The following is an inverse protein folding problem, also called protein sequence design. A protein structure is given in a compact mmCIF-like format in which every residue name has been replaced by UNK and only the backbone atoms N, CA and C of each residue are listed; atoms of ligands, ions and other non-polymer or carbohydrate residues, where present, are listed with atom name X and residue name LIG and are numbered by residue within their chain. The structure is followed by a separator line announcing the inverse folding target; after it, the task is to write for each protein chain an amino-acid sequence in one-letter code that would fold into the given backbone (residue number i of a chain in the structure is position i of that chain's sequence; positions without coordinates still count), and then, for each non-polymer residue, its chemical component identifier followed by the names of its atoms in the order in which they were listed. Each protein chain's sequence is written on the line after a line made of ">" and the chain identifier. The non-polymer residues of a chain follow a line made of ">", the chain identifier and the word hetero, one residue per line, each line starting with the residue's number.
data_IF_439622630082
#
_entry.id   IF_439622630082
#
_cell.length_a   1.000
_cell.length_b   1.000
_cell.length_c   1.000
_cell.angle_alpha   90.00
_cell.angle_beta   90.00
_cell.angle_gamma   90.00
#
_symmetry.space_group_name_H-M   'P 1'
#
loop_
_entity.id
_entity.type
_entity.pdbx_description
1 polymer ?
#
# COMPACT_ATOMS: atom_id res chain seq x y z
N UNK A 1 -18.84 2.60 -6.17
CA UNK A 1 -17.53 3.39 -5.33
C UNK A 1 -17.26 4.80 -5.69
N UNK A 2 -17.08 5.60 -4.58
CA UNK A 2 -16.37 6.96 -4.58
C UNK A 2 -15.28 7.08 -5.09
N UNK A 3 -15.81 8.39 -5.86
CA UNK A 3 -13.98 8.96 -6.02
C UNK A 3 -12.99 9.21 -5.11
N UNK A 4 -11.82 8.89 -5.69
CA UNK A 4 -10.44 8.69 -4.45
C UNK A 4 -9.61 9.79 -4.96
N UNK A 5 -8.85 10.21 -4.67
CA UNK A 5 -8.03 11.60 -5.11
C UNK A 5 -6.16 10.74 -5.33
N UNK A 6 -6.73 10.31 -6.61
CA UNK A 6 -5.98 9.62 -7.32
C UNK A 6 -5.82 10.01 -8.73
N UNK A 7 -4.96 10.09 -9.72
CA UNK A 7 -4.97 10.16 -11.02
C UNK A 7 -5.70 9.08 -11.77
N UNK A 8 -6.78 9.46 -12.81
CA UNK A 8 -7.66 8.53 -13.54
C UNK A 8 -6.80 6.68 -13.74
N UNK A 9 -7.46 6.07 -13.39
CA UNK A 9 -7.15 4.40 -13.61
C UNK A 9 -8.00 3.37 -14.32
N UNK A 10 -7.76 2.74 -15.58
CA UNK A 10 -8.23 1.90 -15.93
C UNK A 10 -8.85 0.84 -14.88
N UNK A 11 -9.98 -0.12 -14.76
CA UNK A 11 -9.68 -1.32 -14.25
C UNK A 11 -10.73 -2.15 -14.80
N UNK A 12 -10.44 -3.37 -14.92
CA UNK A 12 -11.27 -4.73 -15.09
C UNK A 12 -12.43 -5.22 -13.95
N UNK A 13 -13.14 -5.22 -14.45
CA UNK A 13 -14.48 -5.64 -13.53
C UNK A 13 -14.72 -7.40 -14.09
N UNK A 14 -15.49 -7.82 -13.04
CA UNK A 14 -16.41 -8.81 -13.54
C UNK A 14 -17.73 -9.08 -12.00
N UNK A 15 -18.50 -9.66 -12.28
CA UNK A 15 -19.90 -9.60 -11.12
C UNK A 15 -20.00 -11.18 -11.58
N UNK A 16 -19.98 -11.97 -10.19
CA UNK A 16 -20.67 -13.07 -10.11
C UNK A 16 -21.02 -13.31 -8.65
N UNK A 17 -22.00 -14.01 -8.61
CA UNK A 17 -22.60 -14.22 -7.18
C UNK A 17 -23.64 -13.00 -6.43
N UNK A 18 -23.19 -12.18 -6.85
CA UNK A 18 -24.32 -10.64 -6.35
C UNK A 18 -22.85 -10.28 -6.16
N UNK A 19 -21.78 -10.44 -6.24
CA UNK A 19 -20.65 -10.17 -5.59
C UNK A 19 -19.45 -9.36 -6.89
N UNK A 20 -19.10 -7.93 -6.53
CA UNK A 20 -18.13 -7.65 -7.60
C UNK A 20 -17.14 -7.88 -7.37
N UNK A 21 -16.14 -7.72 -8.57
CA UNK A 21 -14.55 -7.90 -8.42
C UNK A 21 -13.98 -7.43 -9.04
N UNK A 22 -12.51 -6.92 -8.80
CA UNK A 22 -11.53 -6.03 -9.78
C UNK A 22 -10.31 -6.50 -10.01
N UNK A 23 -9.90 -7.13 -11.29
CA UNK A 23 -8.66 -7.54 -11.58
C UNK A 23 -7.65 -7.03 -10.84
N UNK A 24 -6.62 -7.61 -10.13
CA UNK A 24 -5.21 -7.41 -9.57
C UNK A 24 -4.49 -7.51 -10.68
N UNK A 25 -3.58 -6.42 -10.95
CA UNK A 25 -2.26 -6.50 -12.22
C UNK A 25 -1.21 -7.11 -11.10
N UNK A 26 -0.88 -7.42 -10.25
CA UNK A 26 0.03 -7.78 -9.24
C UNK A 26 -0.26 -9.26 -8.87
N UNK A 27 -1.35 -9.76 -8.06
CA UNK A 27 -1.68 -11.12 -7.70
C UNK A 27 -2.55 -11.85 -9.31
N UNK A 28 -2.15 -11.10 -10.15
CA UNK A 28 -2.92 -11.83 -11.81
C UNK A 28 -4.32 -12.62 -11.35
N UNK A 29 -5.27 -11.92 -10.62
CA UNK A 29 -6.35 -12.37 -10.30
C UNK A 29 -7.34 -11.62 -9.66
N UNK A 30 -8.36 -12.01 -10.56
CA UNK A 30 -10.13 -11.14 -9.48
C UNK A 30 -10.42 -11.05 -8.34
N UNK A 31 -10.11 -10.11 -7.58
CA UNK A 31 -10.77 -10.05 -6.17
C UNK A 31 -12.00 -9.80 -5.75
N UNK A 32 -12.31 -9.65 -4.71
CA UNK A 32 -13.82 -8.89 -4.59
C UNK A 32 -13.47 -7.54 -4.08
N UNK A 33 -13.86 -7.10 -4.76
CA UNK A 33 -13.98 -5.06 -4.96
C UNK A 33 -14.75 -4.68 -3.42
N UNK A 34 -13.88 -4.86 -2.40
CA UNK A 34 -14.19 -4.12 -0.83
C UNK A 34 -13.68 -2.59 -1.10
N UNK A 35 -14.18 -1.91 -0.43
CA UNK A 35 -13.55 -0.43 -0.68
C UNK A 35 -12.69 -0.44 -0.19
N UNK A 36 -11.77 -1.22 0.76
CA UNK A 36 -10.38 -0.96 0.90
C UNK A 36 -9.58 -1.56 -0.15
N UNK A 37 -10.05 -2.56 -1.02
CA UNK A 37 -9.45 -2.86 -2.40
C UNK A 37 -9.41 -2.17 -3.21
N UNK A 38 -10.48 -0.98 -3.16
CA UNK A 38 -10.74 -0.27 -3.95
C UNK A 38 -9.52 0.92 -4.01
N UNK A 39 -9.12 1.15 -2.84
CA UNK A 39 -7.54 1.78 -2.51
C UNK A 39 -7.06 1.22 -2.78
N UNK A 40 -6.31 0.05 -2.26
CA UNK A 40 -5.35 -0.87 -3.09
C UNK A 40 -5.15 -0.64 -4.74
N UNK A 41 -6.10 -1.00 -5.07
CA UNK A 41 -6.11 -1.12 -6.70
C UNK A 41 -5.50 -0.11 -6.76
N UNK A 42 -6.23 1.61 -6.44
CA UNK A 42 -5.50 2.86 -7.37
C UNK A 42 -4.45 2.93 -6.79
N UNK A 43 -4.07 2.26 -5.31
CA UNK A 43 -2.65 2.98 -5.23
C UNK A 43 -1.70 2.12 -5.83
N UNK A 44 -1.82 0.98 -6.39
CA UNK A 44 -1.08 0.01 -7.45
C UNK A 44 -0.75 0.82 -8.27
N UNK A 45 -1.97 1.11 -9.07
CA UNK A 45 -1.98 1.90 -10.47
C UNK A 45 -1.01 3.14 -10.33
N UNK A 46 -1.15 4.26 -9.29
CA UNK A 46 -0.82 5.72 -8.66
C UNK A 46 1.10 4.71 -8.96
N UNK A 47 1.69 3.88 -8.40
CA UNK A 47 2.75 3.80 -7.59
C UNK A 47 3.40 2.81 -9.14
N UNK A 48 2.59 2.40 -9.89
CA UNK A 48 3.55 2.51 -11.29
C UNK A 48 3.56 3.17 -12.54
N UNK A 49 2.09 3.71 -12.89
CA UNK A 49 2.27 4.59 -13.36
C UNK A 49 2.87 5.97 -13.22
N UNK A 50 2.41 6.37 -12.63
CA UNK A 50 2.86 7.80 -11.86
C UNK A 50 4.24 7.78 -11.24
N UNK A 51 4.59 7.04 -10.24
CA UNK A 51 5.82 6.73 -9.54
C UNK A 51 6.57 6.14 -10.60
N UNK A 52 6.33 4.98 -11.71
CA UNK A 52 7.09 4.06 -12.33
C UNK A 52 7.95 3.45 -11.30
N UNK A 53 7.36 2.91 -10.56
CA UNK A 53 7.96 1.49 -9.58
C UNK A 53 7.96 0.94 -10.70
N UNK A 54 8.86 -0.20 -10.55
CA UNK A 54 8.65 -1.85 -11.26
C UNK A 54 8.19 -2.41 -10.71
N UNK A 55 7.01 -2.84 -11.67
CA UNK A 55 5.91 -4.23 -11.07
C UNK A 55 6.61 -5.47 -10.73
N UNK A 56 7.81 -5.77 -11.14
CA UNK A 56 8.20 -6.63 -10.38
C UNK A 56 9.12 -6.65 -9.35
N UNK A 57 9.02 -5.90 -8.78
CA UNK A 57 9.45 -5.18 -6.96
C UNK A 57 8.51 -5.19 -6.62
N UNK A 58 7.05 -5.27 -7.12
CA UNK A 58 6.44 -5.13 -5.82
C UNK A 58 5.56 -5.85 -5.29
N UNK A 59 5.30 -6.20 -4.53
CA UNK A 59 4.29 -7.58 -3.99
C UNK A 59 2.75 -7.10 -3.17
N UNK A 60 2.06 -7.64 -2.99
CA UNK A 60 0.53 -7.56 -2.48
C UNK A 60 0.12 -8.93 -1.61
N UNK A 61 -0.28 -8.15 -0.36
CA UNK A 61 -0.83 -9.17 0.29
C UNK A 61 0.74 -10.35 0.72
N UNK A 62 1.38 -10.29 0.80
CA UNK A 62 2.47 -10.94 1.34
C UNK A 62 2.42 -11.29 3.06
N UNK A 63 2.56 -12.30 3.88
CA UNK A 63 2.82 -12.94 5.15
C UNK A 63 3.90 -12.11 6.20
N UNK A 64 3.66 -12.00 7.34
CA UNK A 64 4.83 -11.09 8.17
C UNK A 64 4.35 -11.73 9.51
N UNK A 65 5.47 -12.63 9.94
CA UNK A 65 5.23 -13.53 11.60
C UNK A 65 6.04 -11.85 11.95
N UNK A 66 5.33 -11.20 12.98
CA UNK A 66 6.16 -10.53 14.03
C UNK A 66 5.29 -10.76 15.36
N UNK A 67 6.16 -10.82 16.54
CA UNK A 67 5.89 -11.69 17.71
C UNK A 67 4.73 -12.78 18.04
N UNK A 68 4.90 -13.88 17.11
CA UNK A 68 3.78 -14.79 17.13
C UNK A 68 2.52 -14.67 16.36
N UNK A 69 1.96 -13.16 15.98
CA UNK A 69 1.29 -12.83 15.06
C UNK A 69 1.71 -13.04 13.99
N UNK A 70 0.68 -13.59 12.91
CA UNK A 70 0.53 -13.67 11.51
C UNK A 70 0.04 -11.94 10.98
N UNK A 71 0.72 -11.30 10.64
CA UNK A 71 0.04 -10.30 9.69
C UNK A 71 -0.05 -9.69 8.28
N UNK A 72 -0.33 -9.21 7.20
CA UNK A 72 -0.26 -9.05 6.15
C UNK A 72 0.20 -7.90 5.86
N UNK A 73 0.83 -7.40 4.90
CA UNK A 73 1.05 -5.68 4.51
C UNK A 73 0.09 -5.74 2.86
N UNK A 74 -0.39 -4.66 2.37
CA UNK A 74 -1.04 -4.44 1.77
C UNK A 74 -0.28 -4.51 0.32
N UNK A 75 0.83 -3.88 0.54
CA UNK A 75 1.83 -3.41 -0.59
C UNK A 75 3.43 -3.10 0.14
N UNK A 76 4.34 -3.94 -1.34
CA UNK A 76 5.74 -3.73 -0.45
C UNK A 76 6.21 -3.62 -1.75
N UNK A 77 7.17 -2.51 -1.39
CA UNK A 77 7.93 -2.52 -2.83
C UNK A 77 9.75 -2.65 -2.67
N UNK A 78 10.26 -4.07 -3.52
CA UNK A 78 11.33 -4.32 -3.32
C UNK A 78 12.77 -3.41 -3.82
N UNK A 79 13.92 -3.08 -3.37
CA UNK A 79 14.72 -3.47 -4.00
C UNK A 79 14.99 -4.78 -5.00
N UNK A 80 16.48 -4.20 -5.97
CA UNK A 80 16.85 -5.44 -6.73
C UNK A 80 17.69 -6.31 -5.75
N UNK A 81 18.03 -5.97 -4.29
CA UNK A 81 18.84 -6.47 -2.99
C UNK A 81 17.89 -7.24 -2.21
N UNK A 82 16.99 -7.20 -2.59
CA UNK A 82 15.77 -7.43 -1.15
C UNK A 82 15.61 -6.84 -0.57
N UNK A 83 16.12 -5.82 0.06
CA UNK A 83 15.61 -4.59 0.91
C UNK A 83 14.19 -3.78 0.46
N UNK A 84 13.28 -3.60 1.49
CA UNK A 84 12.42 -2.63 1.62
C UNK A 84 12.30 -1.39 1.00
N UNK A 85 11.85 -0.89 0.09
CA UNK A 85 12.33 0.51 -0.57
C UNK A 85 10.56 0.76 0.04
N UNK A 86 9.76 0.40 -0.06
CA UNK A 86 8.15 1.13 0.22
C UNK A 86 7.50 -0.13 0.80
N UNK A 87 6.49 0.43 2.07
CA UNK A 87 5.26 -0.27 2.43
C UNK A 87 4.27 0.82 2.40
N UNK A 88 3.12 0.06 2.09
CA UNK A 88 1.70 0.80 2.34
C UNK A 88 0.80 0.13 2.73
N UNK A 89 0.04 0.91 3.62
CA UNK A 89 -1.25 0.76 4.24
C UNK A 89 -2.44 1.04 3.67
N UNK A 90 -3.05 0.30 3.39
CA UNK A 90 -4.50 0.81 2.31
C UNK A 90 -5.81 0.74 3.58
N UNK A 91 -6.38 1.65 3.85
CA UNK A 91 -7.28 1.68 4.60
C UNK A 91 -8.88 1.84 3.70
N UNK A 92 -9.99 1.41 4.14
CA UNK A 92 -10.79 1.90 3.35
C UNK A 92 -11.04 3.40 3.27
N UNK A 93 -11.95 3.86 2.13
CA UNK A 93 -12.11 5.45 2.65
C UNK A 93 -12.84 6.33 3.48
N UNK A 94 -14.02 5.53 4.22
CA UNK A 94 -14.04 6.02 5.52
C UNK A 94 -13.67 5.93 6.93
N UNK A 95 -12.23 5.16 6.85
CA UNK A 95 -11.53 4.79 7.73
C UNK A 95 -10.50 6.40 7.93
N UNK A 96 -10.64 6.97 8.90
CA UNK A 96 -10.15 8.33 9.09
C UNK A 96 -7.92 7.63 9.31
N UNK A 97 -7.32 8.37 8.44
CA UNK A 97 -5.92 8.09 8.93
C UNK A 97 -5.48 8.60 10.50
N UNK A 98 -5.31 7.87 11.46
CA UNK A 98 -4.80 8.14 13.20
C UNK A 98 -4.07 8.08 13.42
N UNK A 99 -3.38 8.67 14.24
CA UNK A 99 -2.28 8.07 14.93
C UNK A 99 -1.96 6.27 15.26
N UNK A 100 -3.11 6.19 15.48
CA UNK A 100 -2.76 4.49 16.34
C UNK A 100 -2.70 3.67 14.49
N UNK A 101 -3.57 3.97 13.44
CA UNK A 101 -2.52 3.62 12.28
C UNK A 101 -1.72 3.83 11.64
N UNK A 102 -0.73 5.02 11.81
CA UNK A 102 0.61 4.89 11.69
C UNK A 102 1.44 3.88 13.17
N UNK A 103 0.83 3.93 14.32
CA UNK A 103 1.51 3.27 15.08
C UNK A 103 1.66 1.76 15.02
N UNK A 104 0.30 1.47 14.42
CA UNK A 104 0.07 0.14 13.44
C UNK A 104 1.08 -0.27 12.35
N UNK A 105 1.45 0.55 11.29
CA UNK A 105 2.42 0.20 10.55
C UNK A 105 3.57 0.79 11.15
N UNK A 106 4.19 1.61 11.85
CA UNK A 106 5.20 1.85 12.48
C UNK A 106 5.86 0.99 13.14
N UNK A 107 5.25 -0.10 14.16
CA UNK A 107 5.63 -1.14 14.64
C UNK A 107 5.30 -2.64 14.02
N UNK A 108 5.10 -3.00 12.40
CA UNK A 108 5.81 -3.52 11.57
C UNK A 108 7.01 -3.37 10.56
N UNK A 109 7.07 -1.92 10.96
CA UNK A 109 8.67 -1.51 10.17
C UNK A 109 9.77 -1.51 11.06
N UNK A 110 9.36 -2.04 12.15
CA UNK A 110 10.55 -2.18 13.42
C UNK A 110 11.24 -3.87 12.95
N UNK A 111 10.16 -4.68 12.16
CA UNK A 111 10.79 -5.76 11.47
C UNK A 111 10.91 -5.73 10.26
N UNK A 112 10.67 -4.88 9.49
CA UNK A 112 10.02 -4.91 7.83
C UNK A 112 11.91 -4.11 7.25
N UNK A 113 12.05 -3.22 8.06
CA UNK A 113 12.98 -1.89 7.89
C UNK A 113 12.77 -1.21 6.86
N UNK A 114 11.67 -0.85 5.98
CA UNK A 114 11.23 -0.11 5.27
C UNK A 114 12.10 1.17 5.20
N UNK A 115 12.38 1.44 4.03
CA UNK A 115 12.66 3.01 4.18
C UNK A 115 11.92 4.27 4.02
N UNK A 116 10.79 3.95 3.08
CA UNK A 116 9.43 4.45 3.38
C UNK A 116 8.36 3.77 3.51
N UNK A 117 7.60 5.01 4.13
CA UNK A 117 5.71 4.61 4.38
C UNK A 117 4.92 5.42 3.55
N UNK A 118 4.03 4.92 3.22
CA UNK A 118 2.85 5.13 2.80
C UNK A 118 1.41 4.91 3.78
N UNK A 119 0.71 5.51 4.24
CA UNK A 119 -0.64 5.15 4.77
C UNK A 119 -1.96 6.17 3.65
N UNK A 120 -2.36 5.45 3.57
CA UNK A 120 -3.57 5.73 2.26
C UNK A 120 -5.00 5.23 2.68
N UNK A 121 -6.41 6.21 2.81
CA UNK A 121 -7.35 6.03 2.73
C UNK A 121 -8.31 6.51 1.38
N UNK A 122 -7.10 6.53 0.37
CA UNK A 122 -7.90 7.32 -0.93
C UNK A 122 -8.28 8.39 -1.18
N UNK A 123 -8.68 8.87 -0.13
CA UNK A 123 -9.07 10.71 0.05
C UNK A 123 -8.08 11.59 0.54
N UNK A 124 -7.03 11.07 1.35
CA UNK A 124 -5.61 11.62 2.18
C UNK A 124 -4.42 10.01 2.03
N UNK A 125 -2.97 10.84 1.53
CA UNK A 125 -2.18 9.83 1.74
C UNK A 125 -1.08 11.11 2.75
N UNK A 126 -0.85 10.08 3.13
CA UNK A 126 0.75 10.33 4.47
C UNK A 126 2.07 9.83 3.97
N UNK A 127 2.88 10.30 3.62
CA UNK A 127 4.26 9.76 3.26
C UNK A 127 5.41 10.22 4.96
N UNK A 128 5.94 8.99 5.04
CA UNK A 128 7.18 9.16 5.79
C UNK A 128 8.42 8.32 5.09
N UNK A 129 9.85 8.89 4.88
CA UNK A 129 10.47 8.68 5.40
C UNK A 129 10.99 7.98 6.94
N UNK A 130 12.18 6.90 6.73
CA UNK A 130 12.79 5.98 8.15
C UNK A 130 14.01 6.75 8.04
N UNK A 131 14.15 7.58 8.95
CA UNK A 131 15.72 7.96 9.44
C UNK A 131 16.39 6.64 10.55
N UNK A 132 16.95 5.64 10.38
CA UNK A 132 17.27 4.97 10.98
C UNK A 132 18.00 5.27 12.31
N UNK A 133 19.05 6.23 11.68
CA UNK A 133 20.51 6.77 12.54
C UNK A 133 19.86 7.94 13.57
N UNK A 134 18.13 8.21 13.36
CA UNK A 134 17.87 8.92 15.03
C UNK A 134 16.65 7.74 15.20
N UNK A 135 16.46 6.91 14.79
CA UNK A 135 15.11 5.97 14.80
C UNK A 135 13.68 6.64 14.54
N UNK A 136 13.38 7.64 13.56
CA UNK A 136 12.62 8.69 13.71
C UNK A 136 11.95 8.28 11.98
N UNK A 137 10.77 8.78 12.20
CA UNK A 137 10.05 9.01 10.89
C UNK A 137 9.52 10.81 10.54
N UNK A 138 10.44 10.86 8.95
CA UNK A 138 10.05 12.32 9.43
C UNK A 138 9.26 12.16 7.90
N UNK A 139 8.05 12.80 7.81
CA UNK A 139 6.99 13.29 6.98
C UNK A 139 7.82 13.56 5.80
N UNK A 140 7.25 13.40 4.45
CA UNK A 140 7.44 13.87 3.21
C UNK A 140 6.22 14.36 2.92
N UNK A 141 5.83 15.43 1.63
CA UNK A 141 5.37 15.96 0.80
C UNK A 141 4.61 14.84 -0.10
N UNK A 142 5.71 14.18 -0.86
CA UNK A 142 5.27 13.37 -1.59
C UNK A 142 6.47 12.01 -1.58
N UNK A 143 6.08 10.78 -2.12
CA UNK A 143 7.22 9.56 -2.10
C UNK A 143 8.21 9.94 -3.00
N UNK A 144 9.56 9.39 -2.82
CA UNK A 144 10.27 9.70 -3.41
C UNK A 144 10.40 8.79 -4.80
N UNK A 145 11.54 9.17 -6.02
CA UNK A 145 11.74 8.37 -6.86
C UNK A 145 12.46 6.90 -6.87
N UNK A 146 12.15 5.98 -7.72
CA UNK A 146 12.83 4.83 -7.58
C UNK A 146 13.80 4.37 -7.96
#
# INVERSE_FOLDING_TARGET
>A
MQTLNFPLCEFRFKSSENKRYIFDIIRKKFVVLTPEEWVRQHTIHFLLKEKHYPQSLMSVEKRIYINHLTKRYDIVIYRSDGSIFLVVECKAPQVAITQEVFDQIARYNMQLQAENLMITNGLQHIFYQVDLLKQAYVFLKELPEF
#
